data_IF_766583706191
#
_entry.id   IF_766583706191
#
_cell.length_a   1.000
_cell.length_b   1.000
_cell.length_c   1.000
_cell.angle_alpha   90.00
_cell.angle_beta   90.00
_cell.angle_gamma   90.00
#
_symmetry.space_group_name_H-M   'P 1'
#
loop_
_entity.id
_entity.type
_entity.pdbx_description
1 polymer ?
#
# COMPACT_ATOMS: atom_id res chain seq x y z
N UNK A 1 -7.64 12.75 -19.21
CA UNK A 1 -6.70 13.16 -17.90
C UNK A 1 -5.46 12.35 -17.20
N UNK A 2 -4.34 12.58 -16.77
CA UNK A 2 -4.19 11.51 -16.10
C UNK A 2 -4.24 12.31 -14.70
N UNK A 3 -5.42 12.13 -13.81
CA UNK A 3 -4.85 12.49 -12.58
C UNK A 3 -3.52 12.81 -11.32
N UNK A 4 -3.14 14.03 -11.70
CA UNK A 4 -2.09 14.13 -10.41
C UNK A 4 -1.83 12.88 -9.05
N UNK A 5 -1.61 12.55 -8.51
CA UNK A 5 -1.28 12.12 -6.97
C UNK A 5 -1.61 12.99 -5.89
N UNK A 6 -0.84 14.43 -6.24
CA UNK A 6 -1.00 15.27 -5.47
C UNK A 6 -2.78 15.85 -5.46
N UNK A 7 -3.38 15.78 -6.91
CA UNK A 7 -4.81 16.34 -7.06
C UNK A 7 -5.61 15.73 -6.22
N UNK A 8 -5.50 13.84 -6.98
CA UNK A 8 -5.94 13.07 -6.35
C UNK A 8 -5.76 13.63 -4.92
N UNK A 9 -5.28 13.64 -3.61
CA UNK A 9 -5.26 13.71 -2.80
C UNK A 9 -5.94 15.50 -2.04
N UNK A 10 -5.53 15.89 -3.18
CA UNK A 10 -6.49 17.64 -2.50
C UNK A 10 -7.81 17.10 -2.99
N UNK A 11 -8.77 16.26 -3.95
CA UNK A 11 -9.70 16.18 -4.02
C UNK A 11 -10.31 15.23 -3.13
N UNK A 12 -9.88 13.97 -2.90
CA UNK A 12 -10.14 13.35 -0.92
C UNK A 12 -10.17 14.67 0.07
N UNK A 13 -9.40 15.57 0.27
CA UNK A 13 -9.22 16.71 1.36
C UNK A 13 -10.62 17.43 1.07
N UNK A 14 -10.75 17.75 -0.15
CA UNK A 14 -12.24 18.70 -0.46
C UNK A 14 -13.26 18.15 -0.10
N UNK A 15 -13.35 16.71 -0.17
CA UNK A 15 -14.78 16.28 0.11
C UNK A 15 -14.82 15.73 1.38
N UNK A 16 -13.69 15.67 2.06
CA UNK A 16 -13.67 15.40 3.56
C UNK A 16 -14.23 17.08 4.05
N UNK A 17 -13.93 17.87 3.73
CA UNK A 17 -14.41 19.52 3.70
C UNK A 17 -13.36 19.90 5.04
N UNK A 18 -11.99 19.67 4.85
CA UNK A 18 -10.81 19.85 5.30
C UNK A 18 -10.36 20.86 4.29
N UNK A 19 -10.00 22.05 5.67
CA UNK A 19 -8.97 22.76 4.70
C UNK A 19 -7.34 22.22 5.18
N UNK A 20 -6.33 23.13 4.24
CA UNK A 20 -5.06 22.92 5.02
C UNK A 20 -4.79 22.55 6.35
N UNK A 21 -5.07 23.81 7.19
CA UNK A 21 -4.65 23.94 8.76
C UNK A 21 -5.42 22.76 9.30
N UNK A 22 -6.74 22.13 9.10
CA UNK A 22 -6.99 20.86 9.53
C UNK A 22 -6.78 20.00 9.78
N UNK A 23 -6.03 19.72 8.13
CA UNK A 23 -5.25 18.66 8.03
C UNK A 23 -3.75 18.91 9.27
N UNK A 24 -3.26 20.25 9.28
CA UNK A 24 -2.16 20.55 10.04
C UNK A 24 -2.33 20.27 11.05
N UNK A 25 -3.39 20.60 12.17
CA UNK A 25 -4.02 20.31 13.36
C UNK A 25 -4.07 19.03 13.45
N UNK A 26 -4.51 18.37 12.78
CA UNK A 26 -4.85 16.73 12.65
C UNK A 26 -3.78 16.38 13.09
N UNK A 27 -2.33 16.29 11.89
CA UNK A 27 -1.47 15.54 11.86
C UNK A 27 -0.20 16.11 13.24
N UNK A 28 -0.37 16.86 13.43
CA UNK A 28 -0.05 17.50 14.53
C UNK A 28 0.41 16.64 15.94
N UNK A 29 -1.95 16.26 16.02
CA UNK A 29 -2.28 15.26 16.99
C UNK A 29 -1.14 13.87 17.14
N UNK A 30 -1.31 13.52 16.09
CA UNK A 30 -0.61 12.15 15.90
C UNK A 30 0.82 12.26 15.73
N UNK A 31 1.47 12.99 15.41
CA UNK A 31 2.89 13.11 15.80
C UNK A 31 2.95 13.50 17.12
N UNK A 32 2.76 14.23 17.89
CA UNK A 32 2.44 14.30 19.45
C UNK A 32 2.26 12.50 19.87
N UNK A 33 1.28 11.95 19.41
CA UNK A 33 1.02 10.42 20.27
C UNK A 33 1.89 9.58 19.89
N UNK A 34 2.48 9.44 18.00
CA UNK A 34 3.52 9.03 17.93
C UNK A 34 5.51 9.03 18.78
N UNK A 35 5.34 10.28 19.04
CA UNK A 35 6.33 10.96 19.20
C UNK A 35 7.18 11.10 18.75
N UNK A 36 6.68 11.41 17.51
CA UNK A 36 7.80 11.49 16.21
C UNK A 36 7.53 12.90 15.09
N UNK A 37 8.08 13.97 15.25
CA UNK A 37 7.92 15.02 14.29
C UNK A 37 7.58 14.75 12.91
N UNK A 38 8.10 13.62 12.54
CA UNK A 38 8.05 13.26 10.63
C UNK A 38 7.00 13.27 10.50
N UNK A 39 5.90 12.87 11.67
CA UNK A 39 4.55 12.53 10.60
C UNK A 39 3.82 13.75 10.87
N UNK A 40 4.02 15.15 10.98
CA UNK A 40 3.90 16.26 11.12
C UNK A 40 3.56 16.44 9.79
N UNK A 41 2.59 17.31 9.76
CA UNK A 41 2.50 17.93 7.90
C UNK A 41 2.14 19.39 7.84
N UNK A 42 2.97 20.26 7.32
CA UNK A 42 2.80 21.80 7.81
C UNK A 42 1.42 22.21 6.53
N UNK A 43 0.73 22.90 6.82
CA UNK A 43 -0.28 23.38 5.64
C UNK A 43 0.16 23.84 4.12
N UNK A 44 1.61 24.73 4.21
CA UNK A 44 2.50 24.92 3.33
C UNK A 44 3.17 23.44 2.40
N UNK A 45 3.53 22.43 3.55
CA UNK A 45 3.95 21.33 2.82
C UNK A 45 2.97 20.65 2.15
N UNK A 46 2.13 20.58 2.57
CA UNK A 46 0.68 19.79 2.13
C UNK A 46 0.04 20.89 0.62
N UNK A 47 0.35 21.70 1.05
CA UNK A 47 -0.26 22.54 -0.52
C UNK A 47 1.12 22.36 -1.47
N UNK A 48 2.33 22.16 -1.68
CA UNK A 48 3.53 21.47 -1.75
C UNK A 48 3.10 20.17 -2.67
N UNK A 49 2.59 19.18 -1.50
CA UNK A 49 2.08 17.77 -2.01
C UNK A 49 0.86 18.05 -3.01
N UNK A 50 0.45 18.41 -2.79
CA UNK A 50 -1.29 18.68 -3.78
C UNK A 50 -0.91 19.35 -5.20
N UNK A 51 0.02 20.25 -5.14
CA UNK A 51 0.06 20.99 -6.75
C UNK A 51 1.41 21.07 -7.49
N UNK A 52 2.66 20.66 -6.90
CA UNK A 52 4.07 20.52 -7.12
C UNK A 52 4.68 19.54 -7.37
N UNK A 53 3.54 18.30 -7.10
CA UNK A 53 4.27 17.11 -7.42
C UNK A 53 5.31 16.60 -6.46
N UNK A 54 5.08 17.24 -5.61
CA UNK A 54 5.78 17.20 -4.13
C UNK A 54 5.72 15.34 -3.52
N UNK A 55 6.76 15.09 -3.81
CA UNK A 55 6.42 13.57 -2.98
C UNK A 55 6.37 13.32 -1.70
N UNK A 56 5.24 12.66 -1.00
CA UNK A 56 5.42 12.84 0.83
C UNK A 56 6.62 11.55 0.96
N UNK A 57 6.68 11.90 2.09
CA UNK A 57 7.74 10.80 3.06
C UNK A 57 6.98 9.63 3.28
N UNK A 58 7.52 8.60 3.66
CA UNK A 58 6.58 8.03 4.54
C UNK A 58 5.70 7.74 5.66
N UNK A 59 6.56 8.36 6.17
CA UNK A 59 5.79 9.38 7.74
C UNK A 59 4.17 9.82 6.99
N UNK A 60 4.01 11.11 5.95
CA UNK A 60 3.31 11.49 5.75
C UNK A 60 2.68 10.84 4.82
N UNK A 61 2.49 9.79 4.13
CA UNK A 61 1.81 9.10 3.62
C UNK A 61 0.93 8.52 4.76
N UNK A 62 1.59 7.65 5.88
CA UNK A 62 0.86 7.27 7.10
C UNK A 62 0.00 8.46 7.74
N UNK A 63 0.56 9.46 8.01
CA UNK A 63 -0.01 10.09 8.14
C UNK A 63 -1.48 11.15 7.14
N UNK A 64 -1.50 10.97 6.05
CA UNK A 64 -2.43 11.39 5.41
C UNK A 64 -3.20 10.18 5.03
N UNK A 65 -3.33 9.34 5.15
CA UNK A 65 -3.83 7.58 4.81
C UNK A 65 -4.66 7.85 6.08
N UNK A 66 -4.65 8.13 7.55
CA UNK A 66 -5.14 7.90 8.57
C UNK A 66 -5.80 9.27 8.62
N UNK A 67 -6.04 10.33 8.00
CA UNK A 67 -6.59 11.49 8.19
C UNK A 67 -7.87 11.29 6.60
N UNK A 68 -7.17 10.86 6.14
CA UNK A 68 -8.17 10.79 4.87
C UNK A 68 -9.12 9.56 4.55
N UNK A 69 -8.70 8.71 5.52
CA UNK A 69 -9.62 7.25 5.18
C UNK A 69 -9.26 6.48 3.98
N UNK A 70 -7.85 6.67 3.74
CA UNK A 70 -7.14 6.07 2.56
C UNK A 70 -6.62 4.56 3.43
N UNK A 71 -6.16 3.64 2.17
CA UNK A 71 -5.11 2.94 2.66
C UNK A 71 -4.03 3.06 2.45
N UNK A 72 -3.18 2.57 3.32
CA UNK A 72 -1.31 3.49 2.68
C UNK A 72 -1.11 2.78 1.18
N UNK A 73 -1.82 1.69 0.45
CA UNK A 73 -1.38 1.00 -0.51
C UNK A 73 -2.14 2.64 -1.71
N UNK A 74 -3.40 2.87 -1.92
CA UNK A 74 -4.05 3.57 -2.44
C UNK A 74 -3.22 4.64 -2.15
N UNK A 75 -2.33 5.41 -1.66
CA UNK A 75 -1.71 6.93 -1.98
C UNK A 75 -0.55 6.37 -2.37
N UNK A 76 0.04 5.18 -2.15
CA UNK A 76 1.34 4.40 -3.25
C UNK A 76 1.01 4.39 -4.36
N UNK A 77 -0.14 3.88 -4.91
CA UNK A 77 -0.75 3.81 -6.05
C UNK A 77 -0.83 4.53 -7.17
N UNK A 78 -0.91 5.47 -6.16
CA UNK A 78 -1.04 7.02 -6.77
C UNK A 78 -0.02 7.42 -7.60
N UNK A 79 0.90 7.45 -6.19
CA UNK A 79 2.14 8.00 -7.20
C UNK A 79 2.96 6.92 -7.76
N UNK A 80 2.44 5.99 -8.55
CA UNK A 80 2.76 4.91 -9.53
C UNK A 80 3.64 4.05 -8.57
N UNK A 81 3.78 3.57 -7.13
CA UNK A 81 4.08 2.74 -6.46
C UNK A 81 3.23 1.69 -6.10
N UNK A 82 3.09 -0.13 -7.20
CA UNK A 82 2.22 -0.77 -6.79
C UNK A 82 3.27 -1.95 -5.93
N UNK A 83 2.61 -2.13 -5.28
CA UNK A 83 3.24 -3.26 -3.93
C UNK A 83 3.31 -4.83 -4.42
N UNK A 84 2.46 -4.87 -5.17
CA UNK A 84 1.97 -6.21 -6.12
C UNK A 84 2.97 -6.52 -6.71
N UNK A 85 3.73 -5.46 -7.69
CA UNK A 85 4.64 -5.71 -8.70
C UNK A 85 6.27 -6.20 -7.80
N UNK A 86 6.34 -6.09 -6.53
CA UNK A 86 7.43 -6.66 -5.60
C UNK A 86 7.58 -7.98 -6.21
N UNK A 87 6.66 -9.17 -6.27
CA UNK A 87 6.44 -10.53 -6.77
C UNK A 87 7.39 -10.70 -7.65
N UNK A 88 7.06 -10.03 -8.78
CA UNK A 88 7.54 -9.66 -9.96
C UNK A 88 8.98 -9.91 -9.85
N UNK A 89 9.68 -8.90 -9.29
CA UNK A 89 11.18 -8.76 -8.97
C UNK A 89 11.76 -9.73 -8.43
N UNK A 90 11.02 -9.91 -7.48
CA UNK A 90 11.67 -11.39 -6.75
C UNK A 90 11.98 -12.74 -7.24
N UNK A 91 11.30 -13.14 -8.32
CA UNK A 91 11.23 -14.04 -8.92
C UNK A 91 12.17 -14.05 -10.18
N UNK A 92 12.90 -12.54 -10.52
CA UNK A 92 13.64 -12.12 -11.62
C UNK A 92 15.01 -12.08 -10.53
N UNK A 93 15.01 -11.99 -9.46
CA UNK A 93 16.06 -11.31 -8.46
C UNK A 93 16.23 -13.02 -8.11
N UNK A 94 16.87 -13.85 -8.41
CA UNK A 94 16.80 -15.63 -7.71
C UNK A 94 18.09 -15.47 -7.11
N UNK A 95 17.72 -15.31 -5.83
CA UNK A 95 18.32 -15.34 -4.62
C UNK A 95 18.79 -16.45 -3.98
N UNK A 96 19.74 -16.56 -3.50
CA UNK A 96 20.34 -18.18 -3.03
C UNK A 96 19.43 -18.75 -2.03
N UNK A 97 19.42 -17.88 -1.55
CA UNK A 97 18.30 -18.69 0.05
C UNK A 97 16.21 -18.33 -0.15
N UNK A 98 15.89 -19.37 0.16
CA UNK A 98 14.32 -19.19 0.67
C UNK A 98 14.16 -17.66 1.47
N UNK A 99 12.76 -17.24 0.62
CA UNK A 99 12.16 -15.92 1.72
C UNK A 99 10.51 -16.79 2.37
N UNK A 100 10.45 -16.45 3.37
CA UNK A 100 9.21 -16.50 3.52
C UNK A 100 8.17 -15.43 2.78
N UNK A 101 7.27 -15.71 2.28
CA UNK A 101 6.22 -15.08 1.13
C UNK A 101 4.60 -14.59 1.94
N UNK A 102 4.62 -13.94 2.55
CA UNK A 102 3.11 -13.03 3.14
C UNK A 102 2.23 -13.16 2.03
N UNK A 103 0.54 -14.18 1.88
CA UNK A 103 0.45 -13.90 1.08
C UNK A 103 -0.85 -12.72 1.14
N UNK A 104 -0.36 -11.63 1.68
CA UNK A 104 -1.04 -10.32 2.17
C UNK A 104 -1.42 -9.62 0.56
N UNK A 105 -2.91 -9.10 0.52
CA UNK A 105 -3.44 -8.87 -1.15
C UNK A 105 -3.99 -7.56 -0.50
N UNK A 106 -2.82 -6.47 -0.87
CA UNK A 106 -2.92 -5.09 -0.70
C UNK A 106 -4.18 -4.23 -1.68
N UNK A 107 -4.35 -5.24 -2.97
CA UNK A 107 -5.92 -4.90 -3.97
C UNK A 107 -6.71 -6.02 -4.04
N UNK A 108 -7.88 -5.53 -4.11
CA UNK A 108 -9.23 -6.38 -3.86
C UNK A 108 -9.39 -7.11 -5.23
N UNK A 109 -8.97 -6.42 -6.39
CA UNK A 109 -8.66 -6.08 -7.78
C UNK A 109 -7.68 -7.32 -8.30
N UNK A 110 -6.84 -7.60 -7.57
CA UNK A 110 -5.54 -8.58 -7.76
C UNK A 110 -5.85 -9.65 -8.35
N UNK A 111 -5.97 -10.12 -9.05
CA UNK A 111 -6.24 -11.35 -9.60
C UNK A 111 -5.05 -12.42 -9.53
N UNK A 112 -5.30 -13.49 -8.45
CA UNK A 112 -4.24 -14.66 -8.22
C UNK A 112 -5.09 -16.13 -8.86
N UNK A 113 -3.89 -16.60 -9.43
CA UNK A 113 -4.27 -18.37 -9.55
C UNK A 113 -4.16 -18.88 -8.62
N UNK A 114 -5.06 -19.87 -9.00
CA UNK A 114 -5.60 -20.68 -7.51
C UNK A 114 -5.48 -22.39 -7.89
N UNK A 115 -5.44 -23.30 -7.40
CA UNK A 115 -5.39 -24.69 -7.43
C UNK A 115 -6.79 -24.83 -8.34
N UNK A 116 -7.11 -25.13 -9.44
CA UNK A 116 -8.35 -25.70 -9.55
C UNK A 116 -8.49 -26.86 -9.40
N UNK A 117 -7.28 -27.69 -9.19
CA UNK A 117 -7.51 -29.03 -8.74
C UNK A 117 -6.31 -29.53 -7.70
N UNK A 118 -6.88 -30.11 -6.74
CA UNK A 118 -5.88 -30.31 -5.68
C UNK A 118 -5.71 -31.72 -6.19
N UNK A 119 -4.16 -32.59 -5.65
CA UNK A 119 -3.96 -34.01 -6.10
C UNK A 119 -5.06 -34.98 -5.18
N UNK A 120 -5.99 -35.81 -5.58
CA UNK A 120 -6.73 -36.48 -4.86
C UNK A 120 -5.72 -37.24 -4.12
N UNK A 121 -4.58 -38.00 -4.43
CA UNK A 121 -4.09 -38.92 -3.47
C UNK A 121 -3.41 -38.25 -2.57
N UNK A 122 -2.97 -37.16 -2.16
CA UNK A 122 -2.88 -36.23 -1.63
C UNK A 122 -3.15 -36.18 0.40
N UNK A 123 -2.23 -36.76 1.13
CA UNK A 123 -2.94 -36.67 2.76
C UNK A 123 -1.75 -35.43 3.35
N UNK A 124 -2.78 -34.25 3.59
CA UNK A 124 -2.56 -33.56 4.23
C UNK A 124 -1.60 -33.64 5.88
N UNK A 125 -1.65 -34.96 6.49
CA UNK A 125 -0.71 -35.32 7.72
C UNK A 125 0.72 -36.05 7.26
N UNK A 126 0.98 -35.94 5.86
CA UNK A 126 2.27 -36.28 5.53
C UNK A 126 3.32 -35.19 5.07
N UNK A 127 2.72 -34.31 4.37
CA UNK A 127 3.69 -32.84 3.59
C UNK A 127 2.88 -31.21 3.82
N UNK A 128 3.36 -30.70 4.11
CA UNK A 128 2.91 -29.26 3.91
C UNK A 128 3.58 -28.38 2.68
N UNK A 129 4.41 -29.20 1.97
CA UNK A 129 4.50 -28.40 0.73
C UNK A 129 3.37 -28.22 -0.59
N UNK A 130 2.88 -27.43 -0.76
CA UNK A 130 1.92 -26.48 -1.43
C UNK A 130 1.37 -27.42 -2.83
N UNK A 131 3.54 -27.93 -3.48
CA UNK A 131 4.01 -28.04 -5.12
C UNK A 131 3.56 -29.88 -5.51
N UNK A 132 3.35 -30.49 -4.40
CA UNK A 132 2.78 -31.74 -4.18
C UNK A 132 1.37 -31.41 -3.83
N UNK A 133 0.57 -31.22 -4.03
CA UNK A 133 -0.86 -30.88 -3.32
C UNK A 133 -1.53 -30.13 -4.91
N UNK A 134 -0.81 -29.18 -5.65
CA UNK A 134 -1.47 -29.01 -6.71
C UNK A 134 -1.50 -29.82 -7.95
N UNK A 135 -2.39 -30.21 -8.54
CA UNK A 135 -2.20 -30.98 -9.76
C UNK A 135 -2.71 -30.72 -10.96
N UNK A 136 -3.65 -28.86 -10.96
CA UNK A 136 -3.87 -28.26 -11.99
C UNK A 136 -3.33 -26.97 -11.36
N UNK A 137 -2.80 -25.75 -12.16
CA UNK A 137 -2.72 -24.14 -12.07
C UNK A 137 -4.21 -23.49 -13.19
N UNK A 138 -4.77 -23.20 -12.33
CA UNK A 138 -5.64 -22.33 -13.64
C UNK A 138 -5.94 -20.74 -13.29
#
# INVERSE_FOLDING_TARGET
>A
MEISPGSFLREVRLRLHLGLRDVQKASSKIAVKEKNKRFHISAARLAQIENDNAIPSVFKIFTLAAIYGLSFHEILTSYGVDSDRTHKYREEIKLSATRPVSAELHNLNTKVTIPVRLDPTFKWETTQLINRVVAFWG
#
